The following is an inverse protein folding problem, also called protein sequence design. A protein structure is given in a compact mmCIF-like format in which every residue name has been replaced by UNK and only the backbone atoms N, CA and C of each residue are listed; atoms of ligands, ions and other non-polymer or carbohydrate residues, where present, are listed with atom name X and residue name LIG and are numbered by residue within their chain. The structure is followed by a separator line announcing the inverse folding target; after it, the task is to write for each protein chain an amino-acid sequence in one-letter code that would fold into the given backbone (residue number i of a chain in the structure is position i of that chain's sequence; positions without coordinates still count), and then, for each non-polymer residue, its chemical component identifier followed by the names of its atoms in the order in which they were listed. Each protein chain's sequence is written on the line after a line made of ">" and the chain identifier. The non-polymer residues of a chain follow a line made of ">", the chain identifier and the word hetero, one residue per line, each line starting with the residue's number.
data_IF_051235479921
#
_entry.id   IF_051235479921
#
_cell.length_a   1.000
_cell.length_b   1.000
_cell.length_c   1.000
_cell.angle_alpha   90.00
_cell.angle_beta   90.00
_cell.angle_gamma   90.00
#
_symmetry.space_group_name_H-M   'P 1'
#
loop_
_entity.id
_entity.type
_entity.pdbx_description
1 polymer ?
#
# COMPACT_ATOMS: atom_id res chain seq x y z
N UNK A 1 -22.58 -19.98 -20.63
CA UNK A 1 -21.37 -19.49 -20.63
C UNK A 1 -21.18 -19.66 -19.04
N UNK A 2 -19.70 -20.09 -19.11
CA UNK A 2 -19.04 -20.08 -18.01
C UNK A 2 -18.31 -19.00 -18.02
N UNK A 3 -18.80 -17.84 -16.92
CA UNK A 3 -17.89 -16.82 -16.69
C UNK A 3 -16.59 -17.14 -16.10
N UNK A 4 -16.02 -17.55 -16.77
CA UNK A 4 -14.24 -17.43 -16.41
C UNK A 4 -14.34 -15.83 -15.12
N UNK A 5 -13.93 -16.07 -14.03
CA UNK A 5 -13.47 -15.64 -12.74
C UNK A 5 -12.15 -15.04 -13.25
N UNK A 6 -12.26 -13.78 -12.66
CA UNK A 6 -11.33 -12.65 -13.45
C UNK A 6 -10.47 -12.76 -12.12
N UNK A 7 -9.05 -13.24 -12.20
CA UNK A 7 -7.99 -13.27 -11.23
C UNK A 7 -6.57 -12.17 -11.58
N UNK A 8 -6.80 -11.65 -10.69
CA UNK A 8 -5.55 -10.41 -10.16
C UNK A 8 -4.27 -11.12 -9.82
N UNK A 9 -3.10 -10.93 -10.41
CA UNK A 9 -2.09 -11.48 -10.80
C UNK A 9 -0.72 -10.23 -10.10
N UNK A 10 0.25 -10.48 -9.87
CA UNK A 10 1.42 -9.62 -9.59
C UNK A 10 2.49 -10.30 -10.14
N UNK A 11 3.27 -9.95 -11.75
CA UNK A 11 3.90 -10.45 -12.23
C UNK A 11 4.93 -9.28 -12.83
N UNK A 12 6.61 -9.35 -12.03
CA UNK A 12 7.70 -8.30 -12.09
C UNK A 12 7.21 -7.52 -12.12
N UNK A 13 6.66 -6.86 -11.39
CA UNK A 13 6.65 -5.15 -11.17
C UNK A 13 5.14 -4.51 -12.22
N UNK A 14 4.45 -5.68 -12.47
CA UNK A 14 3.43 -5.55 -13.35
C UNK A 14 1.63 -6.41 -12.60
N UNK A 15 0.94 -5.82 -13.21
CA UNK A 15 -0.18 -6.62 -12.72
C UNK A 15 -0.63 -7.34 -14.09
N UNK A 16 -1.16 -8.72 -14.16
CA UNK A 16 -2.01 -9.58 -14.80
C UNK A 16 -3.19 -9.69 -14.30
N UNK A 17 -4.43 -9.12 -14.92
CA UNK A 17 -5.63 -10.15 -15.07
C UNK A 17 -5.43 -11.00 -16.19
N UNK A 18 -6.22 -12.42 -15.74
CA UNK A 18 -6.70 -13.51 -16.02
C UNK A 18 -8.33 -13.54 -16.05
N UNK A 19 -8.97 -14.44 -17.27
CA UNK A 19 -10.37 -14.08 -17.33
C UNK A 19 -10.83 -13.27 -18.15
N UNK A 20 -10.06 -12.53 -18.77
CA UNK A 20 -11.04 -11.42 -19.27
C UNK A 20 -10.13 -11.65 -21.00
N UNK A 21 -11.16 -11.19 -21.82
CA UNK A 21 -10.43 -11.24 -23.26
C UNK A 21 -9.83 -9.89 -23.87
N UNK A 22 -9.47 -9.37 -25.07
CA UNK A 22 -9.20 -8.74 -25.22
C UNK A 22 -10.14 -7.47 -25.61
N UNK A 23 -11.63 -7.88 -25.58
CA UNK A 23 -12.59 -7.07 -25.74
C UNK A 23 -13.21 -6.54 -24.31
N UNK A 24 -12.86 -7.54 -23.43
CA UNK A 24 -13.67 -7.14 -21.96
C UNK A 24 -13.04 -5.46 -21.24
N UNK A 25 -14.39 -5.49 -20.65
CA UNK A 25 -14.71 -4.02 -20.25
C UNK A 25 -13.39 -4.43 -18.70
N UNK A 26 -12.25 -4.03 -18.49
CA UNK A 26 -11.70 -3.73 -17.67
C UNK A 26 -10.97 -2.93 -16.52
N UNK A 27 -10.53 -2.69 -15.22
CA UNK A 27 -10.18 -1.45 -14.63
C UNK A 27 -9.00 -0.53 -15.80
N UNK A 28 -9.34 0.91 -15.67
CA UNK A 28 -8.81 1.85 -16.58
C UNK A 28 -7.38 1.69 -16.80
N UNK A 29 -6.89 1.38 -15.44
CA UNK A 29 -5.21 1.43 -15.49
C UNK A 29 -4.10 -0.11 -16.83
N UNK A 30 -5.31 -0.58 -16.79
CA UNK A 30 -4.90 -2.02 -17.62
C UNK A 30 -5.03 -1.58 -19.07
N UNK A 31 -3.99 -2.03 -19.84
CA UNK A 31 -3.69 -2.13 -21.05
C UNK A 31 -3.15 -3.55 -21.86
N UNK A 32 -3.70 -3.82 -22.99
CA UNK A 32 -3.98 -5.31 -23.44
C UNK A 32 -2.42 -5.29 -24.34
N UNK A 33 -1.80 -6.91 -23.38
CA UNK A 33 -0.54 -6.79 -23.81
C UNK A 33 -0.31 -8.26 -24.54
N UNK A 34 -0.64 -7.94 -26.14
CA UNK A 34 -0.83 -9.18 -26.77
C UNK A 34 0.85 -10.28 -27.16
N UNK A 35 1.46 -9.90 -26.38
CA UNK A 35 2.87 -11.26 -25.87
C UNK A 35 2.30 -12.09 -25.12
N UNK A 36 1.68 -11.55 -24.45
CA UNK A 36 1.28 -12.84 -23.46
C UNK A 36 -0.30 -13.04 -23.17
N UNK A 37 -1.13 -12.05 -24.44
CA UNK A 37 -2.59 -12.67 -24.32
C UNK A 37 -3.43 -12.54 -23.13
N UNK A 38 -2.69 -11.53 -22.54
CA UNK A 38 -3.23 -11.08 -20.91
C UNK A 38 -3.67 -9.16 -20.96
N UNK A 39 -4.28 -8.97 -20.26
CA UNK A 39 -4.13 -7.52 -19.50
C UNK A 39 -3.23 -7.28 -18.92
N UNK A 40 -2.56 -6.17 -18.56
CA UNK A 40 -1.20 -5.42 -18.29
C UNK A 40 -1.54 -4.60 -17.03
N UNK A 41 -0.92 -3.77 -16.32
CA UNK A 41 -0.99 -2.53 -15.64
C UNK A 41 0.06 -2.74 -14.74
N UNK A 42 0.68 -1.24 -14.35
CA UNK A 42 1.84 -1.14 -13.18
C UNK A 42 1.67 -1.80 -11.93
N UNK A 43 2.26 -2.60 -11.21
CA UNK A 43 1.81 -2.75 -9.87
C UNK A 43 1.37 -1.95 -9.15
N UNK A 44 2.09 -0.31 -9.32
CA UNK A 44 1.64 0.86 -8.34
C UNK A 44 0.08 0.97 -8.32
N UNK A 45 -0.70 0.84 -9.34
CA UNK A 45 -1.85 1.15 -9.72
C UNK A 45 -3.11 -0.24 -8.96
N UNK A 46 -2.36 -1.25 -8.12
CA UNK A 46 -3.12 -2.24 -7.48
C UNK A 46 -4.09 -1.28 -6.85
N UNK A 47 -3.76 -0.45 -6.14
CA UNK A 47 -4.99 0.36 -5.22
C UNK A 47 -6.14 1.09 -6.27
N UNK A 48 -5.81 1.82 -7.05
CA UNK A 48 -6.79 1.89 -8.17
C UNK A 48 -7.70 0.43 -8.38
N UNK A 49 -7.28 -0.56 -9.68
CA UNK A 49 -7.46 -1.48 -9.67
C UNK A 49 -8.66 -2.16 -8.95
N UNK A 50 -7.99 -2.32 -7.70
CA UNK A 50 -9.04 -3.19 -6.83
C UNK A 50 -10.43 -2.67 -6.25
N UNK A 51 -9.87 -0.89 -6.08
CA UNK A 51 -10.72 0.28 -6.06
C UNK A 51 -12.10 -0.09 -6.93
N UNK A 52 -12.15 0.01 -8.37
CA UNK A 52 -12.49 -0.04 -9.20
C UNK A 52 -13.31 -1.73 -9.67
N UNK A 53 -12.53 -2.40 -9.44
CA UNK A 53 -13.40 -3.92 -9.39
C UNK A 53 -14.48 -3.90 -8.21
N UNK A 54 -14.04 -3.65 -7.34
CA UNK A 54 -15.23 -3.25 -6.21
C UNK A 54 -16.31 -2.34 -5.81
N UNK A 55 -15.87 -1.30 -6.66
CA UNK A 55 -17.21 -0.03 -6.83
C UNK A 55 -18.15 -0.97 -8.06
N UNK A 56 -17.54 -1.45 -9.03
CA UNK A 56 -18.56 -2.29 -10.00
C UNK A 56 -18.65 -3.50 -9.91
N UNK A 57 -18.76 -3.75 -8.19
CA UNK A 57 -19.39 -5.33 -7.73
C UNK A 57 -18.68 -6.22 -8.94
N UNK A 58 -17.70 -6.07 -9.43
CA UNK A 58 -16.92 -7.50 -10.30
C UNK A 58 -16.47 -8.42 -9.83
N UNK A 59 -16.44 -9.84 -9.54
CA UNK A 59 -16.17 -10.85 -8.64
C UNK A 59 -15.35 -10.99 -9.38
N UNK A 60 -13.88 -10.86 -8.32
CA UNK A 60 -12.72 -11.55 -8.83
C UNK A 60 -11.74 -12.31 -7.61
N UNK A 61 -10.95 -13.00 -8.13
CA UNK A 61 -10.19 -13.22 -7.12
C UNK A 61 -8.24 -12.54 -7.04
N UNK A 62 -7.79 -12.70 -5.80
CA UNK A 62 -6.88 -11.26 -5.83
C UNK A 62 -5.46 -12.37 -5.25
N UNK A 63 -5.32 -12.93 -6.40
CA UNK A 63 -3.45 -13.09 -5.88
C UNK A 63 -2.55 -12.32 -6.20
N UNK A 64 -3.00 -11.29 -6.26
CA UNK A 64 -1.59 -9.93 -6.21
C UNK A 64 -1.62 -9.88 -4.67
N UNK A 65 -2.21 -9.54 -3.90
CA UNK A 65 -2.38 -9.56 -2.43
C UNK A 65 -1.32 -10.23 -1.94
N UNK A 66 -0.04 -9.87 -1.30
CA UNK A 66 0.96 -10.20 -0.55
C UNK A 66 1.30 -9.51 0.65
N UNK A 67 0.70 -8.35 1.21
CA UNK A 67 0.52 -7.81 2.41
C UNK A 67 0.18 -8.58 3.34
N UNK A 68 0.82 -8.86 4.72
CA UNK A 68 0.39 -9.14 5.77
C UNK A 68 -0.51 -8.06 6.56
N UNK A 69 -1.22 -8.66 7.29
CA UNK A 69 -1.83 -8.00 8.14
C UNK A 69 -1.18 -7.92 10.06
N UNK A 70 -1.29 -6.92 10.75
CA UNK A 70 -0.27 -7.19 12.31
C UNK A 70 -1.15 -6.27 13.09
N UNK A 71 -1.20 -7.22 14.26
CA UNK A 71 -2.00 -5.56 15.42
C UNK A 71 -1.10 -6.17 16.24
N UNK A 72 0.18 -5.01 16.36
CA UNK A 72 1.35 -5.09 17.38
C UNK A 72 1.04 -4.06 18.39
N UNK A 73 1.06 -4.33 19.92
CA UNK A 73 1.34 -3.70 20.48
C UNK A 73 2.20 -2.44 20.60
N UNK A 74 1.74 -1.02 20.14
CA UNK A 74 2.35 -0.09 20.20
C UNK A 74 2.60 0.78 21.08
N UNK A 75 4.04 1.47 21.45
CA UNK A 75 4.29 1.95 22.61
C UNK A 75 5.03 3.05 21.51
N UNK A 76 4.75 4.34 21.58
CA UNK A 76 5.14 5.73 21.38
C UNK A 76 6.00 6.20 22.68
N UNK A 77 7.18 6.56 22.54
CA UNK A 77 8.41 6.79 23.70
C UNK A 77 7.70 8.44 23.86
N UNK A 78 7.44 9.06 23.12
CA UNK A 78 6.69 10.56 23.21
C UNK A 78 5.66 10.89 22.73
N UNK A 79 4.63 11.02 23.40
CA UNK A 79 3.34 12.23 23.11
C UNK A 79 3.61 12.44 21.77
N UNK A 80 2.41 12.35 20.53
CA UNK A 80 1.95 13.22 19.61
C UNK A 80 2.01 14.65 19.93
N UNK A 81 2.56 15.98 19.20
CA UNK A 81 2.29 17.32 19.44
C UNK A 81 0.69 17.29 18.33
N UNK A 82 0.09 18.12 19.03
CA UNK A 82 -1.19 18.96 18.12
C UNK A 82 -0.69 18.75 16.41
N UNK A 83 0.44 18.94 15.94
CA UNK A 83 0.65 19.44 14.40
C UNK A 83 1.04 17.98 13.75
N UNK A 84 1.05 16.90 14.53
CA UNK A 84 1.93 15.62 14.19
C UNK A 84 0.61 14.48 14.01
N UNK A 85 -0.35 14.49 14.87
CA UNK A 85 -1.63 14.56 15.40
C UNK A 85 -2.81 15.04 14.18
N UNK A 86 -2.44 16.43 13.92
CA UNK A 86 -3.04 16.58 12.64
C UNK A 86 -2.29 16.27 11.13
N UNK A 87 -1.34 16.19 11.20
CA UNK A 87 -0.82 15.64 10.15
C UNK A 87 -1.25 14.43 9.35
N UNK A 88 -1.32 13.25 10.40
CA UNK A 88 -1.92 12.19 10.43
C UNK A 88 -3.07 11.62 10.10
N UNK A 89 -3.80 12.17 11.04
CA UNK A 89 -5.92 12.66 10.47
C UNK A 89 -5.70 13.20 9.14
N UNK A 90 -4.81 14.47 8.48
CA UNK A 90 -4.98 14.92 7.01
C UNK A 90 -4.71 13.60 6.27
N UNK A 91 -3.52 13.12 6.46
CA UNK A 91 -3.28 11.83 5.56
C UNK A 91 -4.20 10.73 5.25
N UNK A 92 -4.65 10.42 6.65
CA UNK A 92 -5.74 9.47 6.76
C UNK A 92 -6.98 10.29 5.84
N UNK A 93 -7.79 11.66 6.27
CA UNK A 93 -8.33 11.82 4.96
C UNK A 93 -8.38 11.65 3.53
N UNK A 94 -6.79 12.11 3.30
CA UNK A 94 -6.95 11.94 1.88
C UNK A 94 -6.40 10.50 1.10
N UNK A 95 -7.08 9.74 2.30
CA UNK A 95 -7.12 7.91 2.06
C UNK A 95 -5.92 7.52 2.13
N UNK A 96 -4.75 8.03 3.34
CA UNK A 96 -3.73 7.32 3.80
C UNK A 96 -2.47 7.45 2.47
N UNK A 97 -2.84 8.33 1.51
CA UNK A 97 -1.66 8.11 0.01
C UNK A 97 -1.72 9.52 -0.05
N UNK A 98 0.15 9.84 0.30
CA UNK A 98 0.11 11.46 0.46
C UNK A 98 2.15 11.68 0.48
N UNK A 99 1.67 13.04 1.03
CA UNK A 99 3.17 13.51 1.20
C UNK A 99 2.84 14.19 2.35
N UNK A 100 3.45 14.44 4.06
CA UNK A 100 3.52 15.11 4.94
C UNK A 100 5.03 15.78 4.75
N UNK A 101 4.61 16.97 4.90
CA UNK A 101 5.71 17.50 4.97
C UNK A 101 6.08 18.61 6.33
N UNK A 102 7.51 18.42 6.95
CA UNK A 102 7.49 19.05 8.22
C UNK A 102 9.03 19.50 8.65
N UNK A 103 9.35 20.22 9.37
CA UNK A 103 10.58 20.68 9.52
C UNK A 103 11.99 19.71 9.47
N UNK A 104 13.23 19.92 9.82
CA UNK A 104 14.12 18.82 10.87
C UNK A 104 13.97 19.11 11.90
N UNK A 105 13.46 17.92 12.83
CA UNK A 105 13.95 17.84 14.07
C UNK A 105 11.82 17.83 14.51
N UNK A 106 11.46 18.06 13.62
CA UNK A 106 9.66 18.16 14.27
C UNK A 106 9.00 16.84 13.64
N UNK A 107 10.20 15.58 14.38
CA UNK A 107 9.62 14.35 14.90
C UNK A 107 9.23 14.09 13.32
N UNK A 108 9.30 13.77 12.23
CA UNK A 108 8.38 12.99 10.84
C UNK A 108 8.38 11.41 11.29
N UNK A 109 9.38 11.00 11.65
CA UNK A 109 9.19 9.55 12.06
C UNK A 109 8.16 9.06 12.89
N UNK A 110 7.91 10.15 13.79
CA UNK A 110 6.47 9.65 14.99
C UNK A 110 5.50 9.43 14.29
N UNK A 111 5.32 10.46 12.96
CA UNK A 111 3.96 10.49 12.27
C UNK A 111 4.09 9.21 11.58
N UNK A 112 5.38 9.40 10.62
CA UNK A 112 5.26 7.70 10.35
C UNK A 112 5.21 6.25 11.21
N UNK A 113 5.58 6.63 12.04
CA UNK A 113 5.09 5.39 13.10
C UNK A 113 3.93 5.29 12.95
N UNK A 114 2.81 6.33 13.47
CA UNK A 114 1.40 6.48 13.77
C UNK A 114 0.78 6.37 12.37
N UNK A 115 1.46 7.10 11.16
CA UNK A 115 0.95 5.77 10.27
C UNK A 115 0.92 4.35 9.63
N UNK A 116 2.28 3.73 9.98
CA UNK A 116 2.23 2.21 10.40
C UNK A 116 1.24 1.62 11.40
N UNK A 117 1.16 2.20 12.51
CA UNK A 117 0.56 1.70 13.62
C UNK A 117 -1.28 1.40 13.13
N UNK A 118 -1.24 2.91 12.48
CA UNK A 118 -2.99 2.89 12.13
C UNK A 118 -2.74 1.90 10.99
N UNK A 119 -2.19 1.98 9.87
CA UNK A 119 -3.03 0.93 8.68
C UNK A 119 -2.46 -0.28 9.23
N UNK A 120 -2.11 -0.69 10.15
CA UNK A 120 -1.81 -2.20 9.85
C UNK A 120 -1.64 -3.08 9.67
N UNK A 121 -0.34 -2.78 8.49
CA UNK A 121 -0.34 -3.94 7.16
C UNK A 121 1.45 -3.75 7.40
N UNK A 122 2.68 -4.75 6.17
CA UNK A 122 3.09 -5.03 5.91
C UNK A 122 3.68 -3.75 5.46
N UNK A 123 4.91 -3.01 5.61
CA UNK A 123 5.25 -1.61 5.59
C UNK A 123 6.97 -1.72 4.98
N UNK A 124 7.22 -0.88 3.75
CA UNK A 124 8.26 -0.78 3.30
C UNK A 124 9.12 0.75 3.83
N UNK A 125 9.67 0.67 4.69
CA UNK A 125 10.41 2.01 4.47
C UNK A 125 11.55 2.06 3.84
N UNK A 126 11.36 2.98 2.80
CA UNK A 126 12.73 3.83 1.86
C UNK A 126 13.79 4.93 2.21
N UNK A 127 14.42 5.02 2.86
CA UNK A 127 15.48 5.95 3.07
C UNK A 127 17.01 5.70 1.89
N UNK A 128 17.97 7.13 1.88
CA UNK A 128 18.56 7.67 0.96
C UNK A 128 20.39 6.95 1.41
N UNK A 129 19.91 6.41 2.68
CA UNK A 129 21.96 6.09 3.33
C UNK A 129 21.09 4.65 4.62
N UNK A 130 22.41 4.11 4.54
CA UNK A 130 22.26 3.08 5.57
C UNK A 130 22.03 3.46 6.98
N UNK A 131 22.75 4.49 7.72
CA UNK A 131 22.69 5.34 8.55
C UNK A 131 21.40 5.42 9.35
N UNK A 132 20.70 6.28 8.35
CA UNK A 132 19.01 5.73 8.34
C UNK A 132 18.15 4.75 8.42
N UNK A 133 18.93 3.93 7.74
CA UNK A 133 18.23 2.69 7.84
C UNK A 133 18.78 2.09 8.90
N UNK A 134 19.34 2.16 9.64
CA UNK A 134 19.45 1.52 11.12
C UNK A 134 18.77 2.08 12.14
N UNK A 135 18.97 3.76 12.18
CA UNK A 135 17.98 5.06 12.89
C UNK A 135 16.62 4.70 12.56
N UNK A 136 16.12 3.84 11.25
CA UNK A 136 14.59 3.80 11.49
C UNK A 136 14.55 2.18 11.99
N UNK A 137 15.67 0.92 11.55
CA UNK A 137 15.26 0.10 12.48
C UNK A 137 14.98 -0.57 14.09
N UNK A 138 16.00 0.21 14.76
CA UNK A 138 15.61 1.08 15.80
C UNK A 138 15.02 1.58 16.28
N UNK A 139 14.17 2.50 15.73
CA UNK A 139 12.70 3.21 15.83
C UNK A 139 12.18 2.43 15.80
N UNK A 140 11.98 1.68 14.96
CA UNK A 140 10.49 0.31 14.45
C UNK A 140 10.59 -0.64 15.76
N UNK A 141 11.45 -1.07 16.07
CA UNK A 141 12.03 -2.25 16.86
C UNK A 141 11.60 -1.76 18.31
N UNK A 142 11.99 -0.47 19.00
CA UNK A 142 11.39 -0.36 19.74
C UNK A 142 9.42 0.82 20.20
N UNK A 143 8.83 0.93 18.97
CA UNK A 143 8.02 1.34 18.72
C UNK A 143 6.88 0.43 18.89
N UNK A 144 7.15 -0.95 18.02
CA UNK A 144 6.20 -1.88 17.52
C UNK A 144 6.52 -3.22 18.60
N UNK A 145 7.56 -3.38 19.35
CA UNK A 145 7.94 -4.41 20.23
C UNK A 145 8.10 -5.61 19.06
N UNK A 146 8.41 -5.74 17.88
CA UNK A 146 8.69 -6.77 17.32
C UNK A 146 9.87 -7.73 17.35
N UNK A 147 9.62 -9.02 18.28
CA UNK A 147 11.03 -9.65 18.14
C UNK A 147 11.07 -10.73 17.00
#
# INVERSE_FOLDING_TARGET
>A
MNSATLVLRFDSGTLLLDGAGAEARVPSAFRWDARVMRWRAPAWAYRQVVRELVHEKTPYEDHARAYHQFDFPTKFLVEPRPYQQQAIEEWKRAGSCGVVVLPTGAGKSLVAQMAIEQVKRSTLVVVPTIDLMNQWYDLLMSCFQAE
#
